data_IF_080904093339
#
_entry.id   IF_080904093339
#
_cell.length_a   1.000
_cell.length_b   1.000
_cell.length_c   1.000
_cell.angle_alpha   90.00
_cell.angle_beta   90.00
_cell.angle_gamma   90.00
#
_symmetry.space_group_name_H-M   'P 1'
#
loop_
_entity.id
_entity.type
_entity.pdbx_description
1 polymer ?
#
# COMPACT_ATOMS: atom_id res chain seq x y z
N UNK A 1 38.74 4.12 -16.20
CA UNK A 1 38.02 4.00 -15.32
C UNK A 1 36.74 3.77 -15.32
N UNK A 2 36.33 2.63 -15.38
CA UNK A 2 34.81 2.11 -15.54
C UNK A 2 34.39 1.08 -15.21
N UNK A 3 33.53 1.11 -13.30
CA UNK A 3 33.76 -0.13 -12.89
C UNK A 3 32.85 0.27 -11.15
N UNK A 4 32.67 1.46 -10.60
CA UNK A 4 32.37 1.74 -9.70
C UNK A 4 30.72 2.01 -9.66
N UNK A 5 30.04 2.45 -10.73
CA UNK A 5 28.41 2.41 -10.77
C UNK A 5 27.55 1.34 -10.90
N UNK A 6 28.06 -0.13 -11.29
CA UNK A 6 27.25 -1.29 -11.16
C UNK A 6 26.67 -1.53 -10.14
N UNK A 7 27.55 -1.38 -8.62
CA UNK A 7 27.38 -2.51 -7.50
C UNK A 7 26.31 -1.15 -6.74
N UNK A 8 26.82 -0.48 -6.79
CA UNK A 8 25.30 1.00 -6.01
C UNK A 8 24.19 0.60 -6.95
N UNK A 9 24.08 0.42 -8.14
CA UNK A 9 22.41 0.45 -8.81
C UNK A 9 21.75 -0.98 -8.41
N UNK A 10 22.28 -1.82 -7.70
CA UNK A 10 22.00 -3.14 -7.99
C UNK A 10 21.47 -3.21 -6.14
N UNK A 11 21.93 -2.31 -5.43
CA UNK A 11 21.90 -2.57 -3.91
C UNK A 11 20.36 -1.36 -4.16
N UNK A 12 20.52 -0.46 -4.67
CA UNK A 12 19.14 0.47 -4.80
C UNK A 12 17.89 -0.32 -5.01
N UNK A 13 17.90 -0.91 -6.31
CA UNK A 13 16.85 -1.99 -6.81
C UNK A 13 16.34 -2.77 -5.83
N UNK A 14 17.59 -3.36 -4.72
CA UNK A 14 16.95 -4.37 -4.21
C UNK A 14 16.65 -4.25 -2.38
N UNK A 15 16.90 -3.00 -2.36
CA UNK A 15 16.08 -2.27 -1.01
C UNK A 15 14.21 -1.52 -1.52
N UNK A 16 14.50 -1.02 -3.24
CA UNK A 16 13.19 -1.15 -3.36
C UNK A 16 12.20 -1.81 -3.43
N UNK A 17 12.78 -3.37 -3.76
CA UNK A 17 11.66 -4.25 -3.68
C UNK A 17 11.37 -4.91 -2.42
N UNK A 18 12.32 -4.97 -1.59
CA UNK A 18 11.99 -5.20 0.48
C UNK A 18 10.96 -4.16 0.46
N UNK A 19 11.51 -2.79 0.56
CA UNK A 19 10.32 -2.38 0.98
C UNK A 19 8.78 -2.49 0.47
N UNK A 20 8.41 -1.89 -1.20
CA UNK A 20 7.49 -2.02 -1.79
C UNK A 20 6.90 -3.58 -1.32
N UNK A 21 7.69 -4.46 -1.05
CA UNK A 21 6.97 -6.02 -0.77
C UNK A 21 6.55 -6.01 0.86
N UNK A 22 7.29 -4.81 2.02
CA UNK A 22 6.80 -4.93 3.12
C UNK A 22 5.44 -4.19 3.01
N UNK A 23 5.43 -3.04 2.56
CA UNK A 23 4.53 -1.88 2.31
C UNK A 23 3.18 -2.64 1.55
N UNK A 24 3.11 -3.37 0.67
CA UNK A 24 2.26 -4.48 0.06
C UNK A 24 1.34 -4.90 1.38
N UNK A 25 2.46 -5.97 1.87
CA UNK A 25 1.88 -6.57 2.84
C UNK A 25 1.33 -6.10 3.89
N UNK A 26 1.53 -4.89 4.23
CA UNK A 26 0.90 -3.95 5.59
C UNK A 26 -0.65 -3.84 5.19
N UNK A 27 -0.57 -3.64 3.89
CA UNK A 27 -1.98 -3.13 3.11
C UNK A 27 -2.41 -4.33 2.63
N UNK A 28 -2.23 -5.16 3.03
CA UNK A 28 -3.00 -6.76 2.11
C UNK A 28 -3.42 -6.50 1.09
N UNK A 29 -2.49 -5.85 0.27
CA UNK A 29 -2.63 -6.20 -1.26
C UNK A 29 -1.91 -7.76 -1.66
N UNK A 30 -2.80 -7.83 -2.94
CA UNK A 30 -2.03 -9.18 -3.66
C UNK A 30 -1.39 -8.64 -4.47
N UNK A 31 -0.03 -9.32 -5.27
CA UNK A 31 0.73 -8.73 -6.03
C UNK A 31 -0.52 -7.98 -7.53
N UNK A 32 -0.90 -9.02 -8.01
CA UNK A 32 -1.99 -8.77 -9.09
C UNK A 32 -2.72 -6.71 -9.08
N UNK A 33 -3.55 -6.63 -7.33
CA UNK A 33 -3.51 -5.26 -7.13
C UNK A 33 -2.39 -4.29 -6.98
N UNK A 34 -1.19 -4.69 -6.82
CA UNK A 34 -0.51 -3.84 -6.66
C UNK A 34 -0.22 -3.50 -8.23
N UNK A 35 -0.17 -4.46 -8.92
CA UNK A 35 -0.10 -4.00 -10.04
C UNK A 35 -0.44 -3.40 -10.92
N UNK A 36 -1.93 -3.34 -10.51
CA UNK A 36 -2.95 -1.97 -11.44
C UNK A 36 -2.98 -0.88 -10.51
N UNK A 37 -1.76 -0.67 -9.27
CA UNK A 37 -1.80 0.70 -9.14
C UNK A 37 -0.35 1.16 -9.52
N UNK A 38 0.24 0.42 -9.50
CA UNK A 38 1.31 0.84 -10.55
C UNK A 38 1.63 1.00 -11.84
N UNK A 39 0.26 0.69 -12.27
CA UNK A 39 0.35 0.50 -13.98
C UNK A 39 0.97 -0.33 -14.91
N UNK A 40 1.84 -1.69 -14.34
CA UNK A 40 2.16 -2.61 -14.45
C UNK A 40 1.69 -4.10 -14.79
N UNK A 41 2.66 -5.03 -15.04
CA UNK A 41 1.43 -6.28 -15.47
C UNK A 41 2.26 -7.48 -14.13
N UNK A 42 1.06 -8.37 -13.68
CA UNK A 42 1.74 -9.00 -12.31
C UNK A 42 2.79 -9.51 -12.37
N UNK A 43 3.24 -10.25 -13.27
CA UNK A 43 4.56 -10.51 -13.56
C UNK A 43 5.50 -9.92 -13.08
N UNK A 44 5.57 -8.37 -13.91
CA UNK A 44 6.64 -7.64 -13.77
C UNK A 44 6.57 -7.18 -12.35
N UNK A 45 5.83 -7.26 -11.02
CA UNK A 45 5.68 -6.99 -9.78
C UNK A 45 6.12 -8.00 -9.28
N UNK A 46 5.83 -9.57 -9.98
CA UNK A 46 6.58 -10.53 -9.46
C UNK A 46 7.51 -10.73 -9.20
N UNK A 47 8.59 -10.35 -10.27
CA UNK A 47 9.87 -10.18 -10.92
C UNK A 47 10.46 -9.10 -10.27
N UNK A 48 10.09 -8.19 -9.94
CA UNK A 48 10.76 -6.59 -9.13
C UNK A 48 10.77 -7.44 -7.66
N UNK A 49 9.43 -7.75 -6.97
CA UNK A 49 9.53 -8.49 -5.87
C UNK A 49 10.78 -9.58 -5.19
N UNK A 50 10.83 -10.07 -6.09
CA UNK A 50 11.75 -11.12 -5.95
C UNK A 50 12.91 -10.92 -6.51
N UNK A 51 13.78 -9.38 -6.50
CA UNK A 51 14.62 -8.97 -6.77
C UNK A 51 15.14 -9.01 -8.40
N UNK A 52 14.73 -9.74 -8.66
CA UNK A 52 15.40 -10.74 -10.10
C UNK A 52 15.42 -9.17 -11.83
N UNK A 53 14.74 -7.96 -10.92
CA UNK A 53 14.65 -7.12 -12.05
C UNK A 53 14.54 -5.72 -11.81
N UNK A 54 15.94 -5.06 -12.00
CA UNK A 54 15.41 -3.92 -12.25
C UNK A 54 14.77 -3.09 -12.95
N UNK A 55 13.38 -2.28 -12.20
CA UNK A 55 12.05 -1.50 -12.73
C UNK A 55 12.62 -1.09 -14.02
N UNK A 56 11.82 -0.07 -14.91
CA UNK A 56 12.21 1.04 -15.86
C UNK A 56 11.87 2.20 -14.63
N UNK A 57 12.62 3.09 -15.02
CA UNK A 57 12.34 4.59 -14.33
C UNK A 57 11.00 5.13 -13.68
N UNK A 58 10.21 4.85 -14.53
CA UNK A 58 8.65 5.13 -14.57
C UNK A 58 8.18 4.08 -12.80
N UNK A 59 8.53 3.26 -13.16
CA UNK A 59 7.93 2.09 -12.18
C UNK A 59 8.68 1.96 -11.15
N UNK A 60 10.01 2.40 -11.06
CA UNK A 60 10.42 3.00 -10.22
C UNK A 60 10.23 4.37 -9.36
N UNK A 61 9.76 5.10 -10.03
CA UNK A 61 9.41 6.36 -9.73
C UNK A 61 8.19 6.31 -8.87
N UNK A 62 6.92 5.04 -9.53
CA UNK A 62 5.51 5.07 -9.10
C UNK A 62 5.38 3.79 -7.28
N UNK A 63 6.60 2.91 -7.51
CA UNK A 63 6.74 2.07 -6.15
C UNK A 63 7.51 3.17 -5.11
N UNK A 64 8.37 4.33 -5.59
CA UNK A 64 8.43 5.04 -4.55
C UNK A 64 7.71 5.82 -4.02
N UNK A 65 6.60 6.59 -4.64
CA UNK A 65 5.71 6.71 -4.95
C UNK A 65 4.65 6.29 -3.99
N UNK A 66 4.63 4.95 -4.02
CA UNK A 66 3.57 4.73 -3.60
C UNK A 66 4.01 3.77 -1.55
N UNK A 67 4.91 3.72 -1.44
CA UNK A 67 6.26 3.45 -0.13
C UNK A 67 5.79 4.47 0.30
N UNK A 68 6.08 6.00 -0.06
CA UNK A 68 6.41 7.35 1.05
C UNK A 68 4.56 7.80 0.88
N UNK A 69 3.89 7.40 0.18
CA UNK A 69 2.23 7.51 0.46
C UNK A 69 1.23 6.86 1.83
N UNK A 70 1.36 8.04 2.86
CA UNK A 70 1.29 7.08 4.26
C UNK A 70 -0.44 6.45 3.71
N UNK A 71 -1.16 5.50 4.91
CA UNK A 71 -2.66 5.43 4.06
C UNK A 71 -3.61 6.07 4.81
N UNK A 72 -2.78 6.70 5.64
CA UNK A 72 -3.31 7.20 6.89
C UNK A 72 -3.69 9.21 6.51
N UNK A 73 -2.89 9.75 6.06
CA UNK A 73 -3.13 11.34 5.61
C UNK A 73 -3.70 12.01 4.67
N UNK A 74 -4.62 10.78 3.77
CA UNK A 74 -5.74 11.80 2.60
C UNK A 74 -6.70 11.82 3.43
N UNK A 75 -7.10 13.64 3.86
CA UNK A 75 -7.85 13.95 4.30
C UNK A 75 -9.19 13.48 3.60
N UNK A 76 -8.88 13.42 2.13
CA UNK A 76 -10.09 13.22 1.25
C UNK A 76 -11.07 11.50 1.46
N UNK A 77 -9.88 10.61 1.69
CA UNK A 77 -9.73 9.29 2.01
C UNK A 77 -10.64 8.88 3.29
N UNK A 78 -10.38 9.66 3.85
CA UNK A 78 -10.52 9.77 5.22
C UNK A 78 -12.10 10.17 5.65
N UNK A 79 -12.68 11.54 4.58
CA UNK A 79 -13.64 11.83 4.33
C UNK A 79 -14.90 11.06 3.71
N UNK A 80 -14.16 10.58 3.38
CA UNK A 80 -14.86 9.45 1.83
C UNK A 80 -15.56 8.58 3.27
N UNK A 81 -14.52 7.44 3.83
CA UNK A 81 -15.38 6.85 4.88
C UNK A 81 -15.78 6.70 5.53
N UNK A 82 -15.86 8.33 6.29
CA UNK A 82 -16.77 9.04 7.58
C UNK A 82 -18.15 9.15 6.64
N UNK A 83 -18.08 9.76 5.55
CA UNK A 83 -19.18 9.38 4.71
C UNK A 83 -19.95 8.16 4.78
N UNK A 84 -19.55 6.98 4.13
CA UNK A 84 -19.91 6.15 3.88
C UNK A 84 -20.25 5.14 5.09
N UNK A 85 -19.22 5.64 6.21
CA UNK A 85 -20.19 4.67 7.63
C UNK A 85 -21.14 5.19 8.20
N UNK A 86 -21.79 6.66 7.98
CA UNK A 86 -22.33 6.90 8.50
C UNK A 86 -24.24 7.14 7.97
N UNK A 87 -23.77 7.37 6.34
CA UNK A 87 -24.91 6.86 5.69
C UNK A 87 -25.36 5.74 6.02
N UNK A 88 -24.12 4.38 5.52
CA UNK A 88 -24.45 2.82 6.18
C UNK A 88 -25.10 2.72 7.63
N UNK A 89 -24.89 3.40 8.80
CA UNK A 89 -25.53 3.70 10.00
C UNK A 89 -26.98 4.43 10.45
N UNK A 90 -26.96 5.24 9.60
CA UNK A 90 -28.71 5.85 9.32
C UNK A 90 -29.46 4.58 8.40
N UNK A 91 -28.93 4.37 7.24
CA UNK A 91 -29.47 2.98 7.07
C UNK A 91 -30.00 1.55 7.93
N UNK A 92 -28.73 1.43 8.20
CA UNK A 92 -28.63 -0.37 8.95
C UNK A 92 -28.69 0.12 10.62
N UNK A 93 -29.90 -0.54 11.39
CA UNK A 93 -29.84 -0.87 13.04
C UNK A 93 -28.59 -1.53 13.21
N UNK A 94 -28.38 -2.55 12.25
CA UNK A 94 -27.56 -3.59 12.91
C UNK A 94 -25.96 -2.94 12.68
N UNK A 95 -26.05 -2.91 11.71
CA UNK A 95 -24.28 -2.24 11.51
C UNK A 95 -24.29 -1.00 12.65
N UNK A 96 -25.18 -0.11 12.55
CA UNK A 96 -24.86 0.68 14.40
C UNK A 96 -24.79 0.00 15.55
N UNK A 97 -25.55 -0.93 15.42
CA UNK A 97 -25.25 -1.85 16.83
C UNK A 97 -23.64 -2.55 17.11
N UNK A 98 -23.36 -2.77 15.63
CA UNK A 98 -21.75 -3.17 15.89
C UNK A 98 -20.98 -2.30 15.82
N UNK A 99 -21.31 -1.12 15.28
CA UNK A 99 -20.30 0.03 15.80
C UNK A 99 -20.35 0.53 17.25
N UNK A 100 -21.55 0.86 17.55
CA UNK A 100 -21.59 0.51 19.26
C UNK A 100 -20.66 -0.08 19.81
N UNK A 101 -21.14 -1.37 19.57
CA UNK A 101 -20.16 -2.68 20.03
C UNK A 101 -18.31 -2.39 20.19
N UNK A 102 -18.42 -1.72 18.54
CA UNK A 102 -16.87 -1.97 18.60
C UNK A 102 -15.92 -0.71 19.55
N UNK A 103 -16.92 0.47 19.61
CA UNK A 103 -15.98 1.91 20.09
C UNK A 103 -16.39 1.55 21.57
N UNK A 104 -17.31 0.66 22.46
CA UNK A 104 -17.63 0.03 23.27
C UNK A 104 -16.04 -0.47 23.94
N UNK A 105 -15.84 -1.75 23.17
CA UNK A 105 -14.42 -2.39 23.17
C UNK A 105 -13.11 -1.87 23.22
N UNK A 106 -12.99 -0.84 22.21
CA UNK A 106 -12.19 0.08 22.67
C UNK A 106 -11.60 0.85 23.53
N UNK A 107 -12.93 1.52 24.48
CA UNK A 107 -13.01 2.23 25.44
C UNK A 107 -12.76 1.47 26.80
N UNK A 108 -13.28 0.19 26.69
CA UNK A 108 -12.83 -0.60 27.50
C UNK A 108 -11.36 -1.53 28.12
N UNK A 109 -10.62 -0.58 26.81
CA UNK A 109 -9.30 -1.33 26.95
C UNK A 109 -8.04 -0.28 27.02
N UNK A 110 -8.65 1.06 26.86
CA UNK A 110 -7.73 2.35 27.67
C UNK A 110 -8.27 2.43 28.85
#
# INVERSE_FOLDING_TARGET
MSGSKRAADGGDAHALAIALGRVRRERGLTQAALAKILGASQATISKLLAGQHKPRPALHLAAVRFIGAHPSEDPAAFSNLTLRVEAAARQSVAFRALLEAAVALLNENE
#
